data_IF_135911450087
#
_entry.id   IF_135911450087
#
_cell.length_a   1.000
_cell.length_b   1.000
_cell.length_c   1.000
_cell.angle_alpha   90.00
_cell.angle_beta   90.00
_cell.angle_gamma   90.00
#
_symmetry.space_group_name_H-M   'P 1'
#
loop_
_entity.id
_entity.type
_entity.pdbx_description
1 polymer ?
#
# COMPACT_ATOMS: atom_id res chain seq x y z
N UNK A 1 -5.94 -3.66 -15.52
CA UNK A 1 -5.01 -4.66 -14.46
C UNK A 1 -4.99 -5.92 -14.90
N UNK A 2 -4.27 -6.10 -16.00
CA UNK A 2 -4.50 -7.54 -16.67
C UNK A 2 -3.20 -8.44 -16.01
N UNK A 3 -2.10 -7.53 -15.78
CA UNK A 3 -0.48 -8.25 -14.96
C UNK A 3 -0.63 -8.98 -13.50
N UNK A 4 -1.85 -8.13 -12.89
CA UNK A 4 -2.10 -8.60 -11.43
C UNK A 4 -0.88 -7.89 -10.45
N UNK A 5 0.05 -7.06 -11.19
CA UNK A 5 1.15 -6.21 -10.95
C UNK A 5 0.91 -4.32 -10.74
N UNK A 6 1.41 -4.22 -9.66
CA UNK A 6 1.76 -2.66 -9.37
C UNK A 6 3.19 -2.36 -9.79
N UNK A 7 3.29 -1.28 -10.89
CA UNK A 7 4.33 -0.93 -11.46
C UNK A 7 4.30 0.77 -10.83
N UNK A 8 5.03 0.82 -9.38
CA UNK A 8 4.95 2.34 -8.67
C UNK A 8 6.13 2.67 -8.49
N UNK A 9 7.31 3.55 -9.17
CA UNK A 9 8.22 3.93 -8.95
C UNK A 9 8.54 4.90 -7.82
N UNK A 10 9.18 4.91 -6.64
CA UNK A 10 9.44 5.80 -5.61
C UNK A 10 9.75 7.14 -6.14
N UNK A 11 8.53 7.94 -5.87
CA UNK A 11 8.93 9.81 -6.56
C UNK A 11 9.81 10.28 -5.69
N UNK A 12 10.60 9.78 -4.60
CA UNK A 12 11.90 10.94 -4.17
C UNK A 12 12.57 9.92 -4.59
N UNK A 13 13.04 8.63 -4.87
CA UNK A 13 14.41 8.53 -5.19
C UNK A 13 14.26 7.32 -6.44
N UNK A 14 13.10 7.49 -7.02
CA UNK A 14 13.10 6.57 -8.82
C UNK A 14 13.19 5.03 -8.63
N UNK A 15 13.36 4.20 -7.15
CA UNK A 15 13.63 3.02 -7.39
C UNK A 15 12.30 2.36 -8.13
N UNK A 16 12.34 1.94 -9.16
CA UNK A 16 10.95 1.00 -9.61
C UNK A 16 10.78 -0.37 -8.62
N UNK A 17 9.20 0.28 -8.48
CA UNK A 17 8.56 -1.07 -7.40
C UNK A 17 7.50 -1.50 -8.57
N UNK A 18 7.85 -2.83 -8.82
CA UNK A 18 7.25 -4.25 -9.62
C UNK A 18 6.80 -4.85 -8.82
N UNK A 19 5.90 -5.06 -7.90
CA UNK A 19 5.52 -6.04 -7.09
C UNK A 19 3.91 -6.53 -7.22
N UNK A 20 3.51 -7.88 -7.01
CA UNK A 20 2.31 -8.77 -7.03
C UNK A 20 1.34 -8.25 -6.17
N UNK A 21 -0.04 -8.39 -6.69
CA UNK A 21 -1.10 -8.14 -6.25
C UNK A 21 -1.34 -9.34 -5.76
N UNK A 22 -1.84 -9.64 -4.63
CA UNK A 22 -2.91 -11.10 -4.31
C UNK A 22 -4.01 -10.95 -5.24
N UNK A 23 -4.75 -12.76 -5.20
CA UNK A 23 -5.93 -12.32 -6.33
C UNK A 23 -7.15 -11.56 -5.69
N UNK A 24 -6.98 -11.64 -3.93
CA UNK A 24 -8.25 -10.75 -3.50
C UNK A 24 -7.82 -9.81 -3.67
N UNK A 25 -7.03 -9.16 -3.88
CA UNK A 25 -6.79 -8.04 -3.83
C UNK A 25 -6.87 -7.31 -5.13
N UNK A 26 -6.57 -7.79 -6.22
CA UNK A 26 -7.16 -7.80 -7.32
C UNK A 26 -8.47 -7.90 -7.68
N UNK A 27 -9.58 -9.17 -7.31
CA UNK A 27 -10.69 -9.20 -7.44
C UNK A 27 -11.79 -7.80 -6.56
N UNK A 28 -10.91 -7.09 -5.40
CA UNK A 28 -11.16 -6.22 -4.60
C UNK A 28 -11.06 -4.90 -5.91
N UNK A 29 -10.31 -4.61 -6.46
CA UNK A 29 -9.82 -3.84 -7.37
C UNK A 29 -10.80 -3.62 -8.44
N UNK A 30 -10.96 -5.40 -9.19
CA UNK A 30 -12.11 -4.86 -10.26
C UNK A 30 -13.51 -5.01 -10.02
N UNK A 31 -14.04 -4.34 -8.67
CA UNK A 31 -15.12 -4.80 -8.01
C UNK A 31 -15.51 -3.09 -8.43
N UNK A 32 -14.51 -2.35 -8.15
CA UNK A 32 -14.16 -0.62 -8.01
C UNK A 32 -14.94 0.07 -9.39
N UNK A 33 -15.40 1.26 -9.44
CA UNK A 33 -15.27 2.06 -10.47
C UNK A 33 -14.44 2.58 -11.31
N UNK A 34 -14.87 2.22 -12.48
CA UNK A 34 -13.19 2.99 -13.27
C UNK A 34 -13.41 4.37 -13.15
N UNK A 35 -13.41 5.81 -12.81
CA UNK A 35 -13.83 7.11 -13.00
C UNK A 35 -13.23 7.87 -13.17
N UNK A 36 -11.56 7.33 -13.50
CA UNK A 36 -10.36 8.45 -14.08
C UNK A 36 -9.59 7.99 -14.12
N UNK A 37 -8.70 8.21 -13.98
CA UNK A 37 -6.92 7.93 -14.05
C UNK A 37 -6.51 7.82 -12.90
N UNK A 38 -7.01 7.34 -11.43
CA UNK A 38 -6.39 7.61 -10.03
C UNK A 38 -7.66 5.78 -10.20
N UNK A 39 -6.80 5.05 -8.99
CA UNK A 39 -7.85 3.91 -8.44
C UNK A 39 -8.79 4.03 -7.50
N UNK A 40 -8.87 5.22 -6.51
CA UNK A 40 -9.90 5.17 -6.01
C UNK A 40 -10.54 6.19 -6.21
N UNK A 41 -11.82 6.44 -6.13
CA UNK A 41 -12.95 7.80 -6.23
C UNK A 41 -13.96 7.19 -5.33
N UNK A 42 -14.47 8.52 -4.92
CA UNK A 42 -15.92 8.72 -4.14
C UNK A 42 -16.89 8.30 -5.10
N UNK A 43 -17.64 7.69 -3.91
CA UNK A 43 -19.77 7.76 -4.59
C UNK A 43 -19.97 8.78 -5.86
N UNK A 44 -19.07 9.98 -4.96
CA UNK A 44 -19.68 11.51 -6.10
C UNK A 44 -18.54 11.38 -6.96
N UNK A 45 -17.55 10.78 -7.37
CA UNK A 45 -16.65 11.14 -8.46
C UNK A 45 -15.43 11.83 -8.24
N UNK A 46 -15.15 12.24 -6.70
CA UNK A 46 -14.19 12.89 -6.50
C UNK A 46 -12.64 11.79 -6.07
N UNK A 47 -11.81 12.26 -6.68
CA UNK A 47 -10.15 11.49 -5.80
C UNK A 47 -10.35 10.98 -4.51
N UNK A 48 -10.19 10.35 -3.91
CA UNK A 48 -10.58 9.77 -1.94
C UNK A 48 -8.94 10.52 -1.24
N UNK A 49 -7.86 11.16 -2.47
CA UNK A 49 -6.85 11.86 -1.64
C UNK A 49 -7.06 13.01 -2.84
N UNK A 50 -7.32 14.45 -2.33
CA UNK A 50 -7.25 15.93 -3.10
C UNK A 50 -7.18 17.03 -2.05
N UNK A 51 -6.76 18.51 -2.87
CA UNK A 51 -6.65 19.27 -1.91
C UNK A 51 -8.17 19.82 -2.20
N UNK A 52 -8.21 20.26 -1.10
CA UNK A 52 -9.68 20.92 -0.75
C UNK A 52 -9.28 22.07 -0.60
N UNK A 53 -10.40 23.32 -1.19
CA UNK A 53 -10.52 24.83 -0.74
C UNK A 53 -11.43 25.14 0.80
N UNK A 54 -10.88 25.89 1.16
CA UNK A 54 -11.70 25.84 2.33
C UNK A 54 -11.64 27.44 2.69
N UNK A 55 -12.27 27.97 2.89
CA UNK A 55 -13.00 29.91 3.24
C UNK A 55 -13.09 29.82 4.47
N UNK A 56 -12.05 30.50 5.08
CA UNK A 56 -12.16 31.26 6.67
C UNK A 56 -13.60 32.36 6.94
N UNK A 57 -13.96 32.38 7.94
CA UNK A 57 -15.17 32.98 8.10
C UNK A 57 -14.63 34.83 7.92
N UNK A 58 -13.19 35.18 7.59
CA UNK A 58 -12.65 36.13 7.61
C UNK A 58 -12.58 36.26 5.59
N UNK A 59 -13.16 35.59 4.79
CA UNK A 59 -12.81 35.31 3.42
C UNK A 59 -11.46 35.03 2.81
N UNK A 60 -10.53 34.41 3.62
CA UNK A 60 -9.78 33.79 3.36
C UNK A 60 -9.30 32.43 3.13
N UNK A 61 -9.16 32.41 1.67
CA UNK A 61 -8.67 30.76 1.36
C UNK A 61 -7.42 29.86 1.57
N UNK A 62 -7.94 28.80 2.15
CA UNK A 62 -6.95 27.89 2.39
C UNK A 62 -6.99 27.04 2.01
N UNK A 63 -5.84 26.41 1.44
CA UNK A 63 -5.63 24.90 0.30
C UNK A 63 -5.43 23.77 1.50
N UNK A 64 -6.04 22.60 1.59
CA UNK A 64 -5.51 21.66 2.90
C UNK A 64 -5.81 20.58 1.78
N UNK A 65 -4.71 19.44 1.84
CA UNK A 65 -4.54 18.07 2.29
C UNK A 65 -5.87 17.45 2.75
N UNK A 66 -6.72 16.38 1.38
CA UNK A 66 -7.79 16.07 2.16
C UNK A 66 -7.44 14.60 1.49
N UNK A 67 -7.54 13.55 2.83
CA UNK A 67 -7.05 12.35 2.93
C UNK A 67 -8.40 11.62 2.78
N UNK A 68 -8.98 10.96 1.94
CA UNK A 68 -10.25 10.48 2.84
C UNK A 68 -9.89 8.71 2.83
N UNK A 69 -8.97 8.15 3.10
CA UNK A 69 -8.21 6.95 2.50
C UNK A 69 -7.82 6.60 4.33
N UNK A 70 -7.13 7.51 4.74
CA UNK A 70 -6.61 7.51 5.98
C UNK A 70 -7.65 7.28 7.12
N UNK A 71 -8.78 8.16 6.90
CA UNK A 71 -10.29 8.50 7.70
C UNK A 71 -11.44 7.44 7.59
N UNK A 72 -11.09 6.95 6.59
CA UNK A 72 -11.74 5.71 5.94
C UNK A 72 -11.30 4.45 6.95
N UNK A 73 -10.27 4.47 6.84
CA UNK A 73 -9.26 3.00 7.46
C UNK A 73 -9.59 2.98 8.70
N UNK A 74 -9.61 4.58 9.49
CA UNK A 74 -9.62 4.38 10.96
C UNK A 74 -11.21 4.23 11.51
N UNK A 75 -12.28 4.88 10.60
CA UNK A 75 -13.32 4.22 10.71
C UNK A 75 -13.68 2.33 10.90
N UNK A 76 -12.68 1.92 9.95
CA UNK A 76 -12.99 0.49 10.00
C UNK A 76 -12.15 -0.46 10.60
N UNK A 77 -11.07 0.47 10.99
CA UNK A 77 -10.17 -0.10 12.67
C UNK A 77 -11.45 -0.05 14.22
N UNK A 78 -11.86 1.09 14.02
CA UNK A 78 -13.26 1.32 15.34
C UNK A 78 -14.60 0.09 14.58
N UNK A 79 -15.02 -0.18 13.82
CA UNK A 79 -15.83 -1.00 13.35
C UNK A 79 -15.29 -2.40 13.26
N UNK A 80 -14.31 -2.91 12.99
CA UNK A 80 -13.56 -3.83 13.41
C UNK A 80 -12.90 -4.20 15.00
N UNK A 81 -13.35 -3.81 15.96
CA UNK A 81 -13.31 -3.70 17.08
C UNK A 81 -11.69 -3.61 17.88
N UNK A 82 -10.54 -2.92 16.44
CA UNK A 82 -9.13 -2.99 17.00
C UNK A 82 -9.27 -1.83 17.68
N UNK A 83 -8.59 -1.83 19.08
CA UNK A 83 -7.84 -1.10 19.66
C UNK A 83 -7.21 -0.04 19.08
N UNK A 84 -7.55 1.69 18.52
CA UNK A 84 -6.65 2.24 17.73
C UNK A 84 -5.80 3.01 18.98
N UNK A 85 -4.55 2.42 19.48
CA UNK A 85 -3.85 2.82 20.07
C UNK A 85 -2.85 4.44 19.47
N UNK A 86 -2.14 5.22 19.41
CA UNK A 86 -1.74 6.10 19.15
C UNK A 86 0.04 5.28 18.29
N UNK A 87 -0.40 5.50 17.15
CA UNK A 87 0.61 4.67 16.26
C UNK A 87 -0.32 4.16 15.17
N UNK A 88 -1.73 3.02 15.33
CA UNK A 88 -2.55 2.50 14.64
C UNK A 88 -2.71 2.86 13.61
N UNK A 89 -2.13 2.68 12.48
CA UNK A 89 -2.51 3.33 11.36
C UNK A 89 -2.23 2.85 9.80
N UNK A 90 -2.23 2.70 8.85
CA UNK A 90 -1.45 2.16 7.39
C UNK A 90 0.22 1.99 7.92
N UNK A 91 0.51 2.63 8.65
CA UNK A 91 2.13 2.21 8.97
C UNK A 91 2.25 0.85 9.32
N UNK A 92 0.99 0.38 10.82
CA UNK A 92 1.13 -0.90 10.93
C UNK A 92 1.06 -2.06 10.41
N UNK A 93 0.39 -1.79 9.30
CA UNK A 93 -0.08 -2.57 8.42
C UNK A 93 1.17 -2.96 7.08
N UNK A 94 1.91 -1.81 6.88
CA UNK A 94 3.44 -1.98 6.52
C UNK A 94 4.61 -2.48 7.16
N UNK A 95 4.56 -2.49 8.48
CA UNK A 95 4.79 -3.27 9.20
C UNK A 95 4.64 -4.87 10.00
N UNK A 96 3.41 -4.89 9.46
CA UNK A 96 3.39 -6.52 9.91
C UNK A 96 3.65 -6.92 8.53
N UNK A 97 3.68 -6.24 7.33
CA UNK A 97 3.75 -7.06 5.99
C UNK A 97 5.35 -6.98 6.23
N UNK A 98 6.26 -5.87 6.83
CA UNK A 98 7.75 -6.58 6.87
C UNK A 98 8.28 -7.54 7.69
N UNK A 99 7.25 -7.86 8.43
CA UNK A 99 7.65 -8.81 9.37
C UNK A 99 7.08 -10.08 9.42
N UNK A 100 5.91 -10.01 8.27
CA UNK A 100 5.70 -11.82 7.90
C UNK A 100 6.65 -11.58 6.74
N UNK A 101 6.94 -10.69 5.67
CA UNK A 101 8.56 -11.11 4.65
C UNK A 101 9.61 -11.48 5.63
N UNK A 102 9.67 -10.79 6.56
CA UNK A 102 10.94 -11.27 7.47
C UNK A 102 11.00 -12.84 7.50
N UNK A 103 9.99 -12.97 8.19
CA UNK A 103 9.76 -14.77 8.50
C UNK A 103 10.41 -15.82 7.47
N UNK A 104 10.49 -15.13 6.17
CA UNK A 104 10.56 -15.81 5.21
C UNK A 104 12.49 -16.35 4.95
N UNK A 105 12.82 -15.38 5.68
CA UNK A 105 14.70 -15.34 6.03
C UNK A 105 15.35 -15.11 5.06
N UNK A 106 14.79 -14.06 4.23
CA UNK A 106 15.02 -13.50 3.21
C UNK A 106 15.30 -11.75 3.04
N UNK A 107 16.43 -10.96 3.55
CA UNK A 107 16.79 -9.79 3.65
C UNK A 107 16.41 -8.83 2.42
N UNK A 108 16.51 -9.46 1.90
CA UNK A 108 16.74 -8.79 0.59
C UNK A 108 15.58 -8.10 -0.66
N UNK A 109 14.70 -9.14 -0.20
CA UNK A 109 13.44 -9.68 -0.75
C UNK A 109 12.54 -8.46 0.39
N UNK A 110 12.52 -8.14 1.48
CA UNK A 110 12.10 -7.23 2.50
C UNK A 110 12.42 -5.66 2.45
N UNK A 111 13.95 -6.09 2.31
CA UNK A 111 14.23 -4.21 1.86
C UNK A 111 13.18 -3.89 0.25
N UNK A 112 13.01 -4.55 -0.57
CA UNK A 112 12.60 -4.58 -1.71
C UNK A 112 11.35 -4.32 -2.01
N UNK A 113 10.60 -4.83 -0.90
CA UNK A 113 9.21 -4.71 -0.42
C UNK A 113 9.07 -3.36 0.03
N UNK A 114 9.98 -3.12 0.99
CA UNK A 114 9.71 -1.73 1.88
C UNK A 114 10.25 -0.31 0.61
N UNK A 115 10.80 -1.14 -0.56
CA UNK A 115 11.65 0.04 -1.23
C UNK A 115 12.64 1.04 -0.54
N UNK A 116 13.40 0.55 -0.03
CA UNK A 116 14.96 0.86 0.62
C UNK A 116 15.83 1.03 -0.35
N UNK A 117 16.75 2.50 -0.14
CA UNK A 117 17.79 2.70 -1.68
C UNK A 117 18.97 2.19 -1.20
N UNK A 118 19.01 1.87 -0.24
CA UNK A 118 20.16 1.34 0.73
C UNK A 118 21.09 -1.02 -0.16
N UNK A 119 19.79 -0.82 -1.19
CA UNK A 119 20.25 -2.19 -2.12
C UNK A 119 21.25 -2.09 -2.61
N UNK A 120 21.73 -0.77 -2.97
CA UNK A 120 23.12 -0.54 -3.78
C UNK A 120 24.52 -1.16 -3.64
N UNK A 121 24.51 -1.52 -2.35
CA UNK A 121 26.30 -2.11 -1.90
C UNK A 121 25.75 -3.87 -1.79
N UNK A 122 24.34 -4.74 -1.83
CA UNK A 122 24.39 -5.76 -1.68
C UNK A 122 23.41 -6.35 -3.19
N UNK A 123 23.70 -5.56 -3.83
CA UNK A 123 22.63 -5.70 -5.29
C UNK A 123 24.22 -5.84 -6.25
N UNK A 124 25.02 -5.66 -6.07
CA UNK A 124 26.67 -6.12 -6.52
C UNK A 124 26.56 -7.31 -6.70
N UNK A 125 26.37 -8.28 -6.06
CA UNK A 125 26.35 -10.03 -6.23
C UNK A 125 24.67 -10.47 -6.20
N UNK A 126 23.77 -9.91 -6.00
CA UNK A 126 22.79 -10.40 -6.54
C UNK A 126 21.47 -9.60 -7.17
N UNK A 127 21.73 -9.74 -8.53
CA UNK A 127 21.61 -9.42 -9.83
C UNK A 127 19.79 -8.62 -9.90
N UNK A 128 19.35 -10.20 -9.25
CA UNK A 128 17.67 -10.50 -9.67
C UNK A 128 16.83 -10.90 -8.12
N UNK A 129 16.12 -9.73 -7.58
CA UNK A 129 15.99 -10.43 -6.23
C UNK A 129 14.11 -10.63 -7.00
N UNK A 130 13.28 -10.27 -8.01
CA UNK A 130 12.22 -10.38 -8.03
C UNK A 130 11.55 -11.08 -8.19
N UNK A 131 12.07 -12.26 -8.18
CA UNK A 131 11.32 -14.23 -7.87
C UNK A 131 11.03 -13.88 -6.57
N UNK A 132 12.32 -13.91 -5.36
CA UNK A 132 12.59 -13.89 -4.21
C UNK A 132 11.16 -13.60 -3.66
N UNK A 133 10.88 -12.22 -4.08
CA UNK A 133 9.86 -10.84 -3.93
C UNK A 133 8.74 -11.36 -4.15
N UNK A 134 8.50 -11.99 -4.97
CA UNK A 134 7.28 -12.39 -5.77
C UNK A 134 6.84 -13.58 -4.88
N UNK A 135 7.94 -14.44 -4.19
CA UNK A 135 7.98 -15.87 -3.88
C UNK A 135 7.59 -15.41 -2.22
N UNK A 136 8.01 -14.19 -1.25
CA UNK A 136 7.39 -14.27 -0.38
C UNK A 136 6.29 -13.36 -0.23
N UNK A 137 5.53 -12.12 -0.89
CA UNK A 137 4.41 -11.73 -1.17
C UNK A 137 3.52 -12.90 -1.15
N UNK A 138 3.69 -13.87 -2.17
CA UNK A 138 2.67 -15.50 -2.30
C UNK A 138 2.61 -15.86 -0.77
N UNK A 139 3.95 -16.05 -0.14
CA UNK A 139 3.72 -17.26 0.89
C UNK A 139 3.62 -16.13 2.20
N UNK A 140 3.63 -15.13 2.35
CA UNK A 140 2.78 -14.08 3.36
C UNK A 140 1.31 -14.40 3.38
N UNK A 141 0.86 -14.26 2.16
CA UNK A 141 -0.42 -14.56 2.38
C UNK A 141 -1.00 -16.12 3.19
N UNK A 142 -0.29 -17.02 3.25
CA UNK A 142 -0.44 -18.42 3.88
C UNK A 142 -0.70 -17.97 5.05
N UNK A 143 0.09 -16.81 6.10
CA UNK A 143 -0.27 -16.38 7.22
C UNK A 143 -1.19 -16.27 7.80
N UNK A 144 -2.18 -15.07 6.69
CA UNK A 144 -2.95 -14.45 6.96
C UNK A 144 -4.50 -15.35 6.41
N UNK A 145 -4.57 -15.63 5.29
CA UNK A 145 -5.25 -15.98 4.72
C UNK A 145 -5.33 -17.51 5.17
N UNK A 146 -5.75 -17.96 6.34
CA UNK A 146 -6.12 -19.49 6.40
C UNK A 146 -6.87 -20.04 5.27
N UNK A 147 -6.53 -20.96 4.43
CA UNK A 147 -6.97 -21.73 3.45
C UNK A 147 -8.37 -22.53 4.44
N UNK A 148 -9.46 -22.11 4.16
CA UNK A 148 -10.68 -22.54 4.66
C UNK A 148 -10.42 -24.08 4.01
N UNK A 149 -10.39 -24.94 4.97
CA UNK A 149 -10.15 -26.87 4.54
C UNK A 149 -11.80 -26.85 4.30
#
# INVERSE_FOLDING_TARGET
MESGRVNLSRKKTGIARNLPLWPETIDALKTMPKLGELVFYTKRGNPWVRVIKTTDGKNAVKYSRYDAVSAMFSKLLKKSGIKTERGVNFYTLRRTAATLAARSGDPFAVQRLLGHADLKMATTYVQDVSEQTDRIINNSRKFIVQDDS
#
